data_IF_008671680114
#
_entry.id   IF_008671680114
#
_cell.length_a   1.000
_cell.length_b   1.000
_cell.length_c   1.000
_cell.angle_alpha   90.00
_cell.angle_beta   90.00
_cell.angle_gamma   90.00
#
_symmetry.space_group_name_H-M   'P 1'
#
loop_
_entity.id
_entity.type
_entity.pdbx_description
1 polymer ?
#
# COMPACT_ATOMS: atom_id res chain seq x y z
N UNK A 1 3.50 -19.61 -2.13
CA UNK A 1 1.88 -18.40 -2.57
C UNK A 1 1.67 -17.83 -3.92
N UNK A 2 1.67 -18.76 -5.00
CA UNK A 2 1.46 -18.17 -6.38
C UNK A 2 1.23 -16.86 -6.61
N UNK A 3 2.03 -15.90 -6.77
CA UNK A 3 2.46 -14.43 -7.12
C UNK A 3 1.08 -14.12 -8.56
N UNK A 4 -0.21 -13.80 -8.24
CA UNK A 4 -0.51 -13.22 -9.76
C UNK A 4 -1.66 -12.41 -9.36
N UNK A 5 -2.00 -11.73 -10.14
CA UNK A 5 -2.72 -10.44 -10.20
C UNK A 5 -4.39 -11.04 -9.42
N UNK A 6 -4.37 -11.93 -9.50
CA UNK A 6 -6.37 -12.29 -9.15
C UNK A 6 -5.66 -12.91 -7.57
N UNK A 7 -4.53 -13.97 -7.83
CA UNK A 7 -4.58 -14.16 -6.16
C UNK A 7 -3.98 -12.75 -5.16
N UNK A 8 -3.32 -11.78 -5.56
CA UNK A 8 -2.99 -10.57 -4.67
C UNK A 8 -4.78 -10.04 -4.36
N UNK A 9 -5.51 -10.10 -5.52
CA UNK A 9 -6.95 -9.07 -5.47
C UNK A 9 -7.68 -9.60 -4.73
N UNK A 10 -7.72 -10.70 -4.58
CA UNK A 10 -8.27 -11.76 -3.49
C UNK A 10 -7.59 -11.80 -1.69
N UNK A 11 -6.51 -11.85 -1.81
CA UNK A 11 -5.95 -10.98 -0.53
C UNK A 11 -6.74 -9.78 -0.18
N UNK A 12 -6.48 -9.12 -0.87
CA UNK A 12 -7.13 -7.81 -0.33
C UNK A 12 -8.42 -7.77 -0.38
N UNK A 13 -9.37 -8.10 -0.70
CA UNK A 13 -10.70 -8.43 -0.90
C UNK A 13 -11.21 -8.94 0.20
N UNK A 14 -10.74 -10.05 0.53
CA UNK A 14 -10.39 -10.92 1.78
C UNK A 14 -10.81 -10.50 3.35
N UNK A 15 -9.90 -8.58 3.05
CA UNK A 15 -10.04 -8.20 4.21
C UNK A 15 -10.79 -7.26 4.39
N UNK A 16 -11.82 -7.09 3.45
CA UNK A 16 -13.12 -6.12 3.93
C UNK A 16 -12.84 -4.44 3.83
N UNK A 17 -12.04 -3.96 3.63
CA UNK A 17 -11.27 -3.10 4.44
C UNK A 17 -12.21 -1.77 4.66
N UNK A 18 -13.20 -1.76 3.87
CA UNK A 18 -14.60 -0.74 4.12
C UNK A 18 -15.35 -1.09 5.52
N UNK A 19 -15.16 -2.31 6.25
CA UNK A 19 -15.73 -2.48 6.90
C UNK A 19 -14.93 -3.18 8.43
N UNK A 20 -13.62 -3.84 8.24
CA UNK A 20 -13.07 -4.60 9.16
C UNK A 20 -12.21 -3.55 9.57
N UNK A 21 -11.63 -2.01 9.40
CA UNK A 21 -10.50 -1.49 9.56
C UNK A 21 -10.81 -0.01 9.88
N UNK A 22 -12.30 -0.05 10.22
CA UNK A 22 -13.03 1.76 10.33
C UNK A 22 -12.15 2.53 11.59
N UNK A 23 -11.98 3.88 11.22
CA UNK A 23 -11.03 4.58 12.06
C UNK A 23 -12.38 4.80 13.57
N UNK A 24 -11.78 4.29 14.76
CA UNK A 24 -12.58 4.85 16.19
C UNK A 24 -11.72 5.29 16.89
N UNK A 25 -12.39 5.88 17.14
CA UNK A 25 -11.64 7.21 18.49
C UNK A 25 -10.42 8.46 18.05
N UNK A 26 -10.62 8.39 16.26
CA UNK A 26 -9.29 9.15 16.16
C UNK A 26 -8.03 7.89 15.81
N UNK A 27 -8.20 6.85 16.40
CA UNK A 27 -7.13 6.12 15.28
C UNK A 27 -7.44 5.50 14.34
N UNK A 28 -6.52 5.20 13.66
CA UNK A 28 -6.92 5.05 11.77
C UNK A 28 -6.23 3.65 11.69
N UNK A 29 -6.30 2.76 11.07
CA UNK A 29 -5.35 1.12 11.12
C UNK A 29 -4.66 0.70 9.53
N UNK A 30 -4.45 2.39 8.81
CA UNK A 30 -3.46 1.90 7.49
C UNK A 30 -2.44 0.63 7.45
N UNK A 31 -1.81 1.05 8.68
CA UNK A 31 -0.65 0.10 8.56
C UNK A 31 -1.10 -1.27 9.26
N UNK A 32 -2.09 -1.34 9.78
CA UNK A 32 -2.21 -3.37 10.28
C UNK A 32 -3.17 -3.03 8.88
N UNK A 33 -3.68 -2.54 8.40
CA UNK A 33 -4.95 -3.37 6.95
C UNK A 33 -3.38 -3.61 5.94
N UNK A 34 -2.60 -2.92 5.98
CA UNK A 34 -1.06 -3.02 4.68
C UNK A 34 -0.48 -4.50 4.98
N UNK A 35 -0.29 -4.38 6.41
CA UNK A 35 0.65 -5.48 7.15
C UNK A 35 -0.12 -6.89 6.68
N UNK A 36 -1.55 -6.46 7.46
CA UNK A 36 -2.67 -8.29 6.87
C UNK A 36 -2.47 -8.39 5.31
N UNK A 37 -2.83 -7.57 4.28
CA UNK A 37 -2.35 -7.66 2.76
C UNK A 37 -1.35 -8.42 2.84
N UNK A 38 0.04 -7.91 2.82
CA UNK A 38 1.33 -8.45 2.63
C UNK A 38 1.57 -9.51 3.48
N UNK A 39 0.82 -9.97 4.41
CA UNK A 39 1.30 -11.33 5.32
C UNK A 39 0.23 -12.79 4.73
N UNK A 40 -1.19 -12.31 4.55
CA UNK A 40 -1.33 -12.94 3.28
C UNK A 40 -0.52 -13.17 1.77
N UNK A 41 -0.09 -12.39 1.65
CA UNK A 41 1.18 -12.82 0.29
C UNK A 41 2.28 -13.20 1.08
N UNK A 42 2.40 -13.85 2.15
CA UNK A 42 3.71 -14.15 2.64
C UNK A 42 4.83 -13.01 2.00
N UNK A 43 4.61 -11.64 2.92
CA UNK A 43 5.49 -10.32 2.33
C UNK A 43 5.30 -9.69 3.64
N UNK A 44 6.08 -10.43 4.96
CA UNK A 44 5.99 -9.44 5.39
C UNK A 44 6.24 -8.37 5.72
N UNK A 45 5.57 -6.82 6.10
CA UNK A 45 5.82 -5.55 6.34
C UNK A 45 6.77 -4.96 7.81
N UNK A 46 7.13 -4.42 7.90
CA UNK A 46 8.12 -3.92 8.92
C UNK A 46 6.56 -3.45 10.01
N UNK A 47 6.94 -4.01 11.41
CA UNK A 47 5.72 -3.44 12.41
C UNK A 47 6.17 -1.96 12.12
N UNK A 48 4.91 -1.46 13.75
CA UNK A 48 4.95 -0.72 14.08
C UNK A 48 3.72 0.31 13.33
N UNK A 49 3.97 1.78 13.29
CA UNK A 49 2.88 2.69 12.30
C UNK A 49 3.57 3.35 10.91
N UNK A 50 3.14 4.07 10.35
CA UNK A 50 3.47 3.73 9.02
C UNK A 50 4.57 4.94 9.02
N UNK A 51 5.11 5.52 10.04
CA UNK A 51 6.02 6.33 9.84
C UNK A 51 7.65 5.70 9.72
N UNK A 52 7.09 4.68 11.21
CA UNK A 52 8.15 3.61 11.36
C UNK A 52 7.94 2.63 10.29
N UNK A 53 7.60 2.07 9.50
CA UNK A 53 7.22 1.36 8.66
C UNK A 53 8.16 2.19 7.47
N UNK A 54 8.04 3.11 7.12
CA UNK A 54 8.87 4.10 5.76
C UNK A 54 10.39 4.06 6.85
N UNK A 55 10.60 4.67 7.64
CA UNK A 55 11.94 4.56 7.77
C UNK A 55 12.41 3.04 7.66
N UNK A 56 12.18 2.29 8.38
CA UNK A 56 12.43 0.24 8.05
C UNK A 56 12.33 0.38 6.91
N UNK A 57 11.22 0.58 5.83
CA UNK A 57 12.11 0.16 4.23
C UNK A 57 13.23 1.14 3.53
N UNK A 58 12.98 2.41 3.89
CA UNK A 58 14.06 3.31 3.81
C UNK A 58 15.39 2.88 3.86
N UNK A 59 15.60 2.63 5.37
CA UNK A 59 16.89 1.69 5.95
C UNK A 59 17.16 0.35 5.44
N UNK A 60 16.44 -0.26 4.39
CA UNK A 60 16.60 -1.49 3.84
C UNK A 60 16.62 -2.55 5.25
N UNK A 61 15.52 -2.33 5.98
CA UNK A 61 15.69 -3.21 7.16
C UNK A 61 14.64 -4.43 7.06
N UNK A 62 13.80 -4.33 5.79
CA UNK A 62 12.68 -5.32 5.74
C UNK A 62 13.24 -5.58 4.14
N UNK A 63 13.71 -7.35 4.65
CA UNK A 63 14.62 -7.87 3.65
C UNK A 63 13.43 -8.37 2.10
N UNK A 64 13.90 -8.37 1.50
CA UNK A 64 13.05 -9.16 -0.07
C UNK A 64 12.43 -7.43 -0.23
N UNK A 65 12.37 -6.68 0.37
CA UNK A 65 11.51 -5.31 -0.17
C UNK A 65 12.47 -4.55 -0.69
N UNK A 66 12.19 -3.48 -1.43
CA UNK A 66 12.83 -2.48 -2.55
C UNK A 66 11.97 -1.36 -3.23
N UNK A 67 12.75 -0.55 -3.06
CA UNK A 67 11.97 0.79 -3.54
C UNK A 67 12.08 0.75 -4.92
N UNK A 68 10.47 1.57 -5.72
CA UNK A 68 10.25 1.64 -7.25
C UNK A 68 9.59 2.14 -7.33
N UNK A 69 9.67 2.81 -9.16
CA UNK A 69 8.99 4.09 -9.44
C UNK A 69 7.64 3.88 -9.43
N UNK A 70 6.80 5.00 -9.26
CA UNK A 70 5.13 4.39 -9.18
C UNK A 70 4.74 3.94 -10.58
N UNK A 71 5.08 3.84 -12.02
CA UNK A 71 5.07 2.93 -12.91
C UNK A 71 5.20 1.35 -12.87
N UNK A 72 6.34 1.17 -12.28
CA UNK A 72 6.99 0.04 -11.40
C UNK A 72 6.38 -0.69 -10.49
N UNK A 73 5.77 0.30 -9.86
CA UNK A 73 4.86 -0.20 -8.74
C UNK A 73 3.48 -1.17 -9.00
N UNK A 74 2.69 0.18 -9.62
CA UNK A 74 1.57 -0.70 -10.46
C UNK A 74 1.57 -1.54 -11.46
N UNK A 75 2.76 -1.50 -12.22
CA UNK A 75 3.01 -2.67 -13.02
C UNK A 75 3.59 -4.25 -12.42
N UNK A 76 4.13 -4.25 -11.29
CA UNK A 76 4.53 -5.60 -10.14
C UNK A 76 3.00 -5.80 -9.24
N UNK A 77 2.30 -4.88 -9.44
CA UNK A 77 1.27 -5.02 -8.43
C UNK A 77 0.46 -6.23 -9.62
N UNK A 78 0.23 -5.74 -11.11
CA UNK A 78 -0.39 -5.89 -11.72
C UNK A 78 -0.17 -7.66 -12.26
N UNK A 79 1.23 -7.80 -12.11
CA UNK A 79 2.08 -9.17 -11.90
C UNK A 79 1.62 -9.97 -10.74
N UNK A 80 0.98 -9.28 -9.48
CA UNK A 80 0.44 -9.98 -8.27
C UNK A 80 2.09 -9.95 -7.59
N UNK A 81 2.44 -8.92 -7.26
CA UNK A 81 3.93 -8.89 -6.77
C UNK A 81 3.03 -7.84 -5.04
N UNK A 82 3.64 -8.35 -4.10
CA UNK A 82 3.25 -7.42 -2.84
C UNK A 82 4.01 -5.96 -2.88
N UNK A 83 3.00 -4.48 -3.09
CA UNK A 83 3.15 -3.62 -3.32
C UNK A 83 2.66 -2.62 -2.47
N UNK A 84 3.66 -1.43 -2.12
CA UNK A 84 2.52 -0.81 -0.96
C UNK A 84 3.10 0.98 -2.23
N UNK A 85 2.53 2.11 -1.22
CA UNK A 85 2.90 3.40 -1.53
C UNK A 85 2.82 4.01 -0.03
N UNK A 86 3.40 4.54 0.22
CA UNK A 86 3.94 5.12 1.89
C UNK A 86 4.45 6.31 1.91
N UNK A 87 4.12 7.37 2.61
CA UNK A 87 4.28 8.93 2.82
C UNK A 87 4.49 8.66 4.07
N UNK A 88 5.95 9.26 4.91
CA UNK A 88 6.11 9.93 5.99
C UNK A 88 5.78 11.00 6.30
N UNK A 89 5.40 11.58 7.36
CA UNK A 89 4.91 12.58 7.80
C UNK A 89 5.30 13.78 9.23
N UNK A 90 5.28 14.37 9.31
CA UNK A 90 5.42 14.83 10.74
C UNK A 90 4.22 14.52 11.35
N UNK A 91 3.87 13.75 12.95
CA UNK A 91 2.52 13.33 13.23
C UNK A 91 2.61 11.80 12.75
N UNK A 92 1.70 11.51 11.69
CA UNK A 92 1.27 10.29 11.41
C UNK A 92 1.36 10.60 10.04
N UNK A 93 2.35 9.73 9.64
CA UNK A 93 2.32 9.42 8.06
C UNK A 93 1.40 8.13 7.56
N UNK A 94 1.11 8.07 6.15
CA UNK A 94 0.72 7.13 5.53
C UNK A 94 0.86 6.14 4.53
N UNK A 95 0.43 4.91 5.13
CA UNK A 95 0.08 3.54 3.81
C UNK A 95 -0.68 3.13 2.79
N UNK A 96 -0.78 3.14 1.95
CA UNK A 96 -2.10 2.39 0.65
C UNK A 96 -1.49 0.91 0.12
N UNK A 97 -1.98 0.17 -0.24
CA UNK A 97 -1.76 -0.82 -0.77
C UNK A 97 -2.08 -0.58 -1.77
N UNK A 98 -0.59 -1.06 -3.12
CA UNK A 98 -0.76 -1.09 -4.27
C UNK A 98 -1.70 -1.86 -4.95
N UNK A 99 -3.11 -2.23 -5.60
CA UNK A 99 -3.44 -3.03 -6.09
C UNK A 99 -3.60 -3.12 -7.16
N UNK A 100 -3.80 -4.87 -8.03
CA UNK A 100 -3.74 -4.88 -9.38
C UNK A 100 -4.76 -3.82 -10.10
N UNK A 101 -4.70 -3.26 -11.38
CA UNK A 101 -5.37 -2.34 -11.76
C UNK A 101 -5.51 -3.10 -13.31
N UNK A 102 -4.57 -4.31 -13.94
CA UNK A 102 -4.66 -4.74 -15.32
C UNK A 102 -4.38 -4.50 -16.10
N UNK A 103 -3.87 -2.92 -15.78
CA UNK A 103 -3.17 -1.88 -17.14
C UNK A 103 -1.92 -0.84 -16.75
N UNK A 104 -1.31 -1.04 -17.58
CA UNK A 104 -0.05 0.06 -17.38
C UNK A 104 -0.46 1.73 -17.13
N UNK A 105 0.14 2.10 -16.93
CA UNK A 105 -0.38 3.94 -16.26
C UNK A 105 0.99 4.51 -16.41
N UNK A 106 0.80 5.90 -16.91
CA UNK A 106 1.60 6.64 -17.20
C UNK A 106 2.29 7.87 -16.07
N UNK A 107 1.14 8.16 -15.27
CA UNK A 107 1.33 9.56 -14.44
C UNK A 107 0.48 9.15 -13.36
N UNK A 108 1.50 9.65 -11.92
CA UNK A 108 1.30 9.17 -10.77
C UNK A 108 -0.05 9.09 -10.15
N UNK A 109 -0.99 9.90 -10.44
CA UNK A 109 -2.52 10.01 -9.99
C UNK A 109 -3.39 8.66 -10.16
N UNK A 110 -2.68 8.37 -11.54
CA UNK A 110 -3.57 6.66 -11.97
C UNK A 110 -3.55 5.45 -11.45
N UNK A 111 -2.33 5.97 -9.87
CA UNK A 111 -1.75 4.18 -9.24
C UNK A 111 -3.10 4.00 -8.53
N UNK A 112 -3.42 2.63 -8.77
CA UNK A 112 -4.54 2.10 -8.27
C UNK A 112 -4.45 1.46 -7.04
N UNK A 113 -5.53 1.77 -5.33
CA UNK A 113 -4.80 1.53 -4.64
C UNK A 113 -6.05 1.05 -3.48
N UNK A 114 -5.91 0.21 -2.63
CA UNK A 114 -6.88 -0.15 -1.45
C UNK A 114 -6.29 0.70 -0.28
N UNK A 115 -7.09 1.15 0.74
CA UNK A 115 -6.44 1.88 1.75
C UNK A 115 -7.86 1.52 2.99
N UNK A 116 -6.89 1.38 4.33
CA UNK A 116 -7.74 1.95 5.75
C UNK A 116 -6.75 2.93 6.14
N UNK A 117 -7.75 4.02 6.54
CA UNK A 117 -7.65 5.13 6.94
C UNK A 117 -8.29 6.10 7.71
N UNK A 118 -8.72 7.87 7.45
CA UNK A 118 -9.41 8.97 8.01
C UNK A 118 -10.98 8.10 6.70
N UNK A 119 -10.51 7.48 5.92
CA UNK A 119 -11.15 6.49 4.81
C UNK A 119 -10.68 5.65 4.84
N UNK A 120 -12.08 4.60 4.28
CA UNK A 120 -11.60 3.41 3.80
C UNK A 120 -12.41 3.33 2.80
N UNK A 121 -11.44 2.78 1.19
CA UNK A 121 -11.85 1.97 0.23
C UNK A 121 -11.06 0.99 -0.41
N UNK A 122 -11.61 0.17 -0.77
CA UNK A 122 -11.37 -1.18 -1.47
C UNK A 122 -10.25 -1.42 -2.96
N UNK A 123 -10.74 -0.20 -3.87
CA UNK A 123 -10.41 0.23 -4.80
C UNK A 123 -10.51 2.13 -5.13
N UNK A 124 -9.73 2.71 -5.24
CA UNK A 124 -9.55 4.03 -5.79
C UNK A 124 -8.14 4.31 -6.56
N UNK A 125 -8.25 5.54 -6.75
CA UNK A 125 -6.85 6.06 -7.82
C UNK A 125 -6.39 7.01 -6.12
N UNK A 126 -5.05 7.04 -6.08
CA UNK A 126 -4.11 7.50 -5.29
C UNK A 126 -4.16 8.63 -4.56
N UNK A 127 -5.15 9.46 -5.53
CA UNK A 127 -5.43 10.92 -5.08
C UNK A 127 -6.80 10.69 -4.37
N UNK A 128 -7.29 9.32 -3.85
CA UNK A 128 -8.17 9.50 -2.89
C UNK A 128 -7.60 9.52 -1.46
N UNK A 129 -6.19 9.22 -1.46
CA UNK A 129 -5.20 8.98 -0.51
C UNK A 129 -4.34 10.55 -0.03
N UNK A 130 -4.28 10.86 -0.70
CA UNK A 130 -3.13 12.50 -0.85
C UNK A 130 -3.92 13.62 -1.63
N UNK A 131 -3.38 14.65 -1.43
CA UNK A 131 -3.87 16.04 -2.12
C UNK A 131 -2.63 16.00 -3.64
N UNK A 132 -2.95 16.25 -4.52
CA UNK A 132 -2.16 16.33 -5.67
C UNK A 132 -1.03 17.16 -4.94
N UNK A 133 -0.48 18.34 -4.13
CA UNK A 133 0.76 18.34 -3.74
C UNK A 133 1.56 17.48 -2.76
N UNK A 134 0.84 16.62 -2.53
CA UNK A 134 1.25 15.70 -1.47
C UNK A 134 1.83 14.70 -2.66
N UNK A 135 1.32 14.04 -3.24
CA UNK A 135 1.57 12.82 -4.08
C UNK A 135 3.06 12.68 -4.69
N UNK A 136 4.19 13.88 -4.75
CA UNK A 136 5.52 13.96 -5.29
C UNK A 136 6.14 13.38 -4.13
N UNK A 137 5.63 13.23 -2.22
CA UNK A 137 6.12 13.18 -1.50
C UNK A 137 5.86 11.35 -0.96
N UNK A 138 5.68 10.86 -1.91
CA UNK A 138 5.07 9.04 -1.84
C UNK A 138 5.98 8.07 -2.61
N UNK A 139 6.65 7.67 -1.60
CA UNK A 139 7.49 6.47 -2.33
C UNK A 139 6.67 5.16 -2.27
N UNK A 140 7.40 4.44 -3.30
CA UNK A 140 6.96 3.12 -3.45
C UNK A 140 7.55 2.15 -3.02
N UNK A 141 7.24 0.74 -2.86
CA UNK A 141 7.92 -0.50 -2.63
C UNK A 141 7.48 -1.26 -2.64
N UNK A 142 8.12 -2.94 -3.16
CA UNK A 142 7.60 -4.05 -3.58
C UNK A 142 8.25 -4.93 -3.19
N UNK A 143 7.58 -5.79 -3.02
CA UNK A 143 8.59 -7.30 -2.30
C UNK A 143 8.87 -8.36 -3.82
N UNK A 144 10.05 -9.10 -3.95
CA UNK A 144 10.55 -10.04 -4.63
C UNK A 144 10.09 -11.55 -3.76
#
# INVERSE_FOLDING_TARGET
>A
MERTAKTYTAAIDSLNVESNYLPKGGVTHCNEFAQDVMKKMSAALPGGLANEMADALSNKKAPGWYAVTFSDAQKRANLGYPTIGIKKETGHGHVVVVRPKGSSITVLKEVQVAQAGTSNFNSKTINWSWKAADLPGVKFYTHD
#
